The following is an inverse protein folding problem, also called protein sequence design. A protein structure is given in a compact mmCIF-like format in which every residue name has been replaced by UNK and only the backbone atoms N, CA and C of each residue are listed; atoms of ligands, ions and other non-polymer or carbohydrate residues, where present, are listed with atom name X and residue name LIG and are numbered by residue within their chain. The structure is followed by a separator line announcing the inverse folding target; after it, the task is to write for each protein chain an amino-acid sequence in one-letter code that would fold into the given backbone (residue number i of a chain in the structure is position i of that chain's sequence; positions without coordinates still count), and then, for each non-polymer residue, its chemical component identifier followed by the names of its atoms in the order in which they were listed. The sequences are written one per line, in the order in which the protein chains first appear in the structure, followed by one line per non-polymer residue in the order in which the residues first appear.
data_IF_542731215324
#
_entry.id   IF_542731215324
#
_cell.length_a   1.000
_cell.length_b   1.000
_cell.length_c   1.000
_cell.angle_alpha   90.00
_cell.angle_beta   90.00
_cell.angle_gamma   90.00
#
_symmetry.space_group_name_H-M   'P 1'
#
loop_
_entity.id
_entity.type
_entity.pdbx_description
1 polymer ?
#
# COMPACT_ATOMS: atom_id res chain seq x y z
N UNK A 1 -25.01 -22.10 22.72
CA UNK A 1 -23.84 -22.31 21.67
C UNK A 1 -23.28 -20.92 21.53
N UNK A 2 -22.04 -21.45 21.86
CA UNK A 2 -20.66 -20.57 21.77
C UNK A 2 -20.31 -20.22 20.26
N UNK A 3 -20.97 -18.83 20.10
CA UNK A 3 -20.11 -17.99 19.02
C UNK A 3 -19.14 -17.98 19.30
N UNK A 4 -17.70 -18.43 18.72
CA UNK A 4 -16.72 -18.26 18.94
C UNK A 4 -16.32 -16.85 18.24
N UNK A 5 -15.84 -15.81 18.81
CA UNK A 5 -15.52 -14.33 18.37
C UNK A 5 -14.11 -14.79 17.77
N UNK A 6 -13.58 -15.24 16.91
CA UNK A 6 -12.33 -15.67 16.73
C UNK A 6 -11.37 -14.49 15.98
N UNK A 7 -11.92 -13.60 15.88
CA UNK A 7 -11.56 -12.03 16.09
C UNK A 7 -10.37 -11.30 17.14
N UNK A 8 -11.15 -11.56 18.34
CA UNK A 8 -10.30 -11.43 19.49
C UNK A 8 -8.88 -11.59 20.11
N UNK A 9 -9.07 -13.11 19.90
CA UNK A 9 -8.31 -14.34 19.80
C UNK A 9 -7.03 -14.88 19.10
N UNK A 10 -7.19 -14.14 17.57
CA UNK A 10 -6.49 -14.58 16.29
C UNK A 10 -5.73 -12.97 16.46
N UNK A 11 -6.13 -12.02 16.58
CA UNK A 11 -6.28 -10.63 15.93
C UNK A 11 -4.64 -10.24 16.11
N UNK A 12 -4.25 -10.73 17.44
CA UNK A 12 -2.36 -10.70 17.56
C UNK A 12 -1.65 -11.56 16.06
N UNK A 13 -1.91 -12.80 16.10
CA UNK A 13 -1.27 -13.89 15.48
C UNK A 13 -1.54 -13.25 13.80
N UNK A 14 -2.86 -12.82 13.41
CA UNK A 14 -3.02 -11.89 11.92
C UNK A 14 -2.20 -10.68 11.62
N UNK A 15 -2.18 -9.74 12.90
CA UNK A 15 -1.54 -8.53 13.26
C UNK A 15 0.06 -8.81 12.54
N UNK A 16 0.75 -9.78 13.13
CA UNK A 16 1.60 -9.85 12.95
C UNK A 16 2.37 -10.83 11.48
N UNK A 17 1.66 -11.18 11.18
CA UNK A 17 0.84 -12.32 9.90
C UNK A 17 1.33 -11.19 8.48
N UNK A 18 0.33 -10.02 8.78
CA UNK A 18 0.10 -8.89 8.14
C UNK A 18 1.24 -7.85 7.64
N UNK A 19 1.64 -8.04 9.26
CA UNK A 19 3.06 -7.25 9.58
C UNK A 19 3.95 -7.64 8.42
N UNK A 20 4.36 -9.25 8.19
CA UNK A 20 5.04 -9.69 7.41
C UNK A 20 5.13 -10.19 6.32
N UNK A 21 3.89 -10.51 6.00
CA UNK A 21 3.73 -10.65 4.61
C UNK A 21 2.87 -9.36 3.69
N UNK A 22 2.41 -8.53 4.28
CA UNK A 22 1.99 -7.74 3.13
C UNK A 22 3.03 -6.12 2.87
N UNK A 23 3.37 -6.71 1.89
CA UNK A 23 4.41 -5.41 1.19
C UNK A 23 3.86 -3.81 1.66
N UNK A 24 2.68 -3.45 1.12
CA UNK A 24 1.56 -2.49 1.53
C UNK A 24 1.77 -1.75 3.26
N UNK A 25 1.90 -2.62 3.98
CA UNK A 25 1.85 -2.44 5.30
C UNK A 25 2.02 -0.99 6.02
N UNK A 26 2.94 -0.62 5.61
CA UNK A 26 3.65 1.07 5.71
C UNK A 26 2.11 2.04 5.59
N UNK A 27 1.81 1.87 4.24
CA UNK A 27 0.76 2.48 4.01
C UNK A 27 -0.03 2.56 4.91
N UNK A 28 -0.78 1.47 5.47
CA UNK A 28 -1.64 1.46 6.32
C UNK A 28 -1.62 2.24 7.62
N UNK A 29 0.20 2.08 7.70
CA UNK A 29 0.16 2.92 9.30
C UNK A 29 0.19 4.67 9.06
N UNK A 30 -0.06 4.97 7.73
CA UNK A 30 0.15 6.55 7.50
C UNK A 30 -0.96 7.42 7.95
N UNK A 31 -0.78 8.34 8.20
CA UNK A 31 -1.76 9.29 9.38
C UNK A 31 -2.70 8.76 10.43
N UNK A 32 -2.04 8.24 11.73
CA UNK A 32 -3.29 7.42 12.58
C UNK A 32 -4.41 8.41 13.18
N UNK A 33 -4.40 9.70 12.77
CA UNK A 33 -4.83 10.97 13.10
C UNK A 33 -6.34 10.50 12.52
N UNK A 34 -6.63 10.34 11.22
CA UNK A 34 -7.49 10.25 10.32
C UNK A 34 -8.68 9.24 10.76
N UNK A 35 -9.45 9.35 11.03
CA UNK A 35 -10.91 8.96 11.81
C UNK A 35 -11.99 8.58 10.92
N UNK A 36 -12.61 7.54 10.58
CA UNK A 36 -14.07 7.95 9.63
C UNK A 36 -15.27 8.09 11.12
N UNK A 37 -15.73 9.25 10.25
CA UNK A 37 -17.06 10.03 10.99
C UNK A 37 -18.16 9.70 10.47
N UNK A 38 -18.83 8.97 9.20
CA UNK A 38 -19.71 8.05 8.71
C UNK A 38 -19.76 7.21 8.47
N UNK A 39 -20.65 5.84 8.13
CA UNK A 39 -21.02 4.99 7.53
C UNK A 39 -19.79 4.52 6.24
N UNK A 40 -19.67 5.23 5.31
CA UNK A 40 -18.77 4.93 4.51
C UNK A 40 -17.47 6.16 3.86
N UNK A 41 -17.34 7.25 4.14
CA UNK A 41 -17.13 8.62 4.14
C UNK A 41 -15.63 8.34 5.08
N UNK A 42 -14.60 9.07 4.40
CA UNK A 42 -13.43 9.47 5.30
C UNK A 42 -13.02 11.21 4.93
N UNK A 43 -13.10 12.20 5.91
CA UNK A 43 -13.06 13.81 5.60
C UNK A 43 -11.21 13.88 6.15
N UNK A 44 -10.55 14.13 5.22
CA UNK A 44 -9.11 14.85 4.99
C UNK A 44 -9.44 16.43 5.32
N UNK A 45 -9.07 16.52 6.17
CA UNK A 45 -8.66 18.00 6.46
C UNK A 45 -7.73 18.99 5.40
N UNK A 46 -8.21 19.61 4.85
CA UNK A 46 -7.55 20.76 3.85
C UNK A 46 -7.19 21.94 4.49
N UNK A 47 -5.95 22.85 5.74
CA UNK A 47 -6.24 23.29 6.31
C UNK A 47 -5.22 24.23 5.49
N UNK A 48 -5.59 25.43 4.98
CA UNK A 48 -4.58 26.38 4.30
C UNK A 48 -4.33 28.29 5.04
N UNK A 49 -3.02 28.08 5.92
CA UNK A 49 -2.92 29.44 6.37
C UNK A 49 -1.95 30.40 5.50
N UNK A 50 -2.07 31.64 5.64
CA UNK A 50 -1.24 32.34 4.94
C UNK A 50 -0.20 32.67 5.64
N UNK A 51 1.02 33.02 5.41
CA UNK A 51 2.28 32.90 5.87
C UNK A 51 2.55 34.30 6.61
N UNK A 52 3.64 34.70 6.42
CA UNK A 52 4.33 35.82 7.13
C UNK A 52 4.36 36.85 6.57
N UNK A 53 3.76 38.15 7.23
CA UNK A 53 4.09 39.58 6.21
C UNK A 53 4.90 40.38 6.44
N UNK A 54 5.71 41.41 5.91
CA UNK A 54 6.77 42.19 6.61
C UNK A 54 6.58 43.31 7.73
N UNK A 55 7.05 43.03 8.92
CA UNK A 55 7.06 43.59 10.05
C UNK A 55 6.68 45.20 9.98
N UNK A 56 5.72 46.17 9.96
CA UNK A 56 6.13 47.47 10.82
C UNK A 56 5.97 47.58 11.82
N UNK A 57 6.95 48.82 12.00
CA UNK A 57 7.16 48.66 13.16
C UNK A 57 6.01 49.81 13.89
N UNK A 58 4.61 49.99 13.42
CA UNK A 58 3.80 50.54 14.14
C UNK A 58 2.88 49.67 14.75
N UNK A 59 2.26 50.05 15.93
CA UNK A 59 1.59 48.82 16.96
C UNK A 59 0.72 47.97 16.60
N UNK A 60 0.81 46.92 16.32
CA UNK A 60 -0.02 45.66 15.94
C UNK A 60 0.55 44.27 15.26
N UNK A 61 -0.20 43.45 14.98
CA UNK A 61 0.24 42.03 14.14
C UNK A 61 -0.40 42.16 12.56
N UNK A 62 0.10 41.67 11.72
CA UNK A 62 -0.34 41.39 10.36
C UNK A 62 -1.43 40.23 10.32
N UNK A 63 -2.39 40.77 9.64
CA UNK A 63 -3.67 40.06 9.43
C UNK A 63 -3.42 39.10 8.33
N UNK A 64 -3.82 37.62 9.44
CA UNK A 64 -3.63 36.16 8.21
C UNK A 64 -4.98 36.02 7.85
N UNK A 65 -4.83 35.12 6.81
CA UNK A 65 -6.33 34.15 6.64
C UNK A 65 -6.15 32.91 6.91
N UNK A 66 -7.07 32.56 7.43
CA UNK A 66 -7.37 30.67 7.70
C UNK A 66 -8.61 30.23 7.09
N UNK A 67 -8.30 28.90 6.13
CA UNK A 67 -9.28 28.25 5.57
C UNK A 67 -8.86 27.22 6.03
N UNK A 68 -10.47 26.23 6.45
CA UNK A 68 -10.46 24.69 6.28
C UNK A 68 -11.46 24.80 5.56
N UNK A 69 -11.13 23.64 4.80
CA UNK A 69 -11.90 23.00 3.96
C UNK A 69 -11.93 21.26 3.85
N UNK A 70 -12.67 20.27 3.43
CA UNK A 70 -12.80 18.93 3.69
C UNK A 70 -13.11 18.14 2.42
N UNK A 71 -12.02 17.33 1.76
CA UNK A 71 -12.27 16.28 0.62
C UNK A 71 -13.07 15.05 1.12
N UNK A 72 -13.95 14.80 0.90
CA UNK A 72 -14.58 13.44 1.11
C UNK A 72 -14.65 12.59 0.01
N UNK A 73 -13.80 11.13 0.92
CA UNK A 73 -13.78 10.69 -0.13
C UNK A 73 -14.40 8.99 0.54
N UNK A 74 -15.24 8.56 -0.69
CA UNK A 74 -15.62 6.93 0.06
C UNK A 74 -14.64 6.00 -0.42
N UNK A 75 -15.37 5.22 0.16
CA UNK A 75 -14.40 3.44 0.25
C UNK A 75 -15.42 2.88 -0.34
N UNK A 76 -14.32 2.63 -1.53
CA UNK A 76 -14.70 1.53 -2.67
C UNK A 76 -14.59 -0.21 -2.42
N UNK A 77 -13.88 -0.50 -1.55
CA UNK A 77 -13.58 -1.91 -1.81
C UNK A 77 -13.84 -2.40 -0.52
N UNK A 78 -15.05 -3.41 -0.66
CA UNK A 78 -15.64 -4.21 -0.03
C UNK A 78 -15.83 -5.50 -0.41
N UNK A 79 -15.38 -6.52 0.24
CA UNK A 79 -15.09 -7.92 0.05
C UNK A 79 -15.57 -8.75 1.19
N UNK A 80 -16.48 -10.00 0.22
CA UNK A 80 -16.63 -11.13 1.62
C UNK A 80 -16.71 -12.20 1.00
N UNK A 81 -16.63 -13.53 1.71
CA UNK A 81 -16.26 -14.67 0.99
C UNK A 81 -16.64 -15.79 2.37
N UNK A 82 -17.64 -16.63 2.05
CA UNK A 82 -18.53 -17.48 2.79
C UNK A 82 -17.68 -19.22 2.64
N UNK A 83 -16.99 -20.17 3.42
CA UNK A 83 -16.94 -21.54 3.15
C UNK A 83 -17.43 -22.45 3.65
N UNK A 84 -18.29 -23.31 3.50
CA UNK A 84 -19.02 -24.26 4.10
C UNK A 84 -18.16 -25.08 4.16
N UNK A 85 -18.08 -25.84 5.67
CA UNK A 85 -16.93 -27.17 5.76
C UNK A 85 -18.11 -27.98 6.26
N UNK A 86 -18.15 -29.65 5.60
CA UNK A 86 -18.97 -30.59 6.23
C UNK A 86 -18.24 -31.48 7.74
N UNK A 87 -18.94 -31.25 8.55
CA UNK A 87 -18.24 -31.83 10.23
C UNK A 87 -17.44 -33.61 9.60
N UNK A 88 -17.91 -34.34 8.89
CA UNK A 88 -17.13 -35.31 8.27
C UNK A 88 -15.69 -35.53 7.19
N UNK A 89 -15.63 -34.31 6.51
CA UNK A 89 -14.95 -33.85 6.22
C UNK A 89 -13.65 -33.13 7.55
N UNK A 90 -13.57 -32.52 7.71
CA UNK A 90 -13.04 -32.59 9.08
C UNK A 90 -12.33 -33.35 10.16
N UNK A 91 -13.36 -34.51 10.02
CA UNK A 91 -12.50 -35.65 10.55
C UNK A 91 -12.07 -37.02 9.96
N UNK A 92 -12.37 -36.99 8.76
CA UNK A 92 -11.82 -37.49 7.70
C UNK A 92 -10.52 -36.84 7.27
N UNK A 93 -10.14 -35.97 7.47
CA UNK A 93 -9.19 -35.28 6.83
C UNK A 93 -7.88 -34.84 8.09
N UNK A 94 -8.84 -34.89 9.28
CA UNK A 94 -7.44 -35.37 10.64
C UNK A 94 -6.89 -34.11 11.04
N UNK A 95 -7.72 -33.81 11.32
CA UNK A 95 -7.76 -31.55 11.34
C UNK A 95 -6.56 -31.27 10.14
N UNK A 96 -6.71 -31.43 9.15
CA UNK A 96 -5.81 -30.97 7.68
C UNK A 96 -7.24 -29.80 7.51
N UNK A 97 -8.52 -30.20 7.43
CA UNK A 97 -9.75 -28.83 7.46
C UNK A 97 -10.03 -28.51 8.97
N UNK A 98 -9.09 -27.91 9.54
CA UNK A 98 -9.29 -27.22 10.82
C UNK A 98 -9.33 -25.84 10.41
N UNK A 99 -10.21 -25.34 11.16
CA UNK A 99 -10.64 -23.96 10.49
C UNK A 99 -9.40 -22.82 10.72
N UNK A 100 -8.52 -22.84 11.76
CA UNK A 100 -7.13 -22.62 11.38
C UNK A 100 -6.18 -22.52 9.99
N UNK A 101 -6.44 -23.92 9.50
CA UNK A 101 -5.52 -23.96 8.63
C UNK A 101 -6.44 -22.96 7.19
N UNK A 102 -7.94 -23.37 7.11
CA UNK A 102 -8.18 -22.83 5.86
C UNK A 102 -8.19 -21.00 6.07
N UNK A 103 -8.20 -20.90 7.42
CA UNK A 103 -7.92 -19.50 7.89
C UNK A 103 -6.56 -19.22 7.34
N UNK A 104 -5.69 -19.76 7.62
CA UNK A 104 -4.55 -19.43 7.31
C UNK A 104 -4.08 -19.33 5.45
N UNK A 105 -4.79 -20.41 5.35
CA UNK A 105 -4.46 -20.62 3.45
C UNK A 105 -4.97 -18.93 2.75
N UNK A 106 -6.92 -19.02 3.47
CA UNK A 106 -7.16 -17.78 2.84
C UNK A 106 -6.00 -16.78 2.83
N UNK A 107 -5.74 -16.03 4.08
CA UNK A 107 -5.16 -15.28 4.31
C UNK A 107 -3.49 -15.04 3.69
N UNK A 108 -2.91 -16.08 3.45
CA UNK A 108 -1.63 -15.93 2.77
C UNK A 108 -2.26 -15.96 1.34
N UNK A 109 -2.78 -16.88 0.29
CA UNK A 109 -2.70 -16.96 -0.47
C UNK A 109 -3.54 -16.15 -1.27
N UNK A 110 -5.08 -15.89 -0.69
CA UNK A 110 -5.96 -15.13 -1.24
C UNK A 110 -6.12 -13.22 -0.69
N UNK A 111 -6.23 -13.07 0.45
CA UNK A 111 -6.62 -11.97 1.18
C UNK A 111 -5.07 -11.22 1.15
N UNK A 112 -4.29 -11.40 1.43
CA UNK A 112 -3.19 -10.64 1.53
C UNK A 112 -2.06 -10.13 0.00
N UNK A 113 -2.38 -11.17 -0.99
CA UNK A 113 -2.32 -10.66 -2.18
C UNK A 113 -3.20 -9.54 -2.92
N UNK A 114 -4.92 -10.00 -2.22
CA UNK A 114 -5.88 -9.09 -3.19
C UNK A 114 -5.22 -7.79 -2.33
N UNK A 115 -5.59 -8.01 -1.09
CA UNK A 115 -5.16 -6.31 -0.57
C UNK A 115 -3.73 -5.81 -1.14
N UNK A 116 -2.83 -6.14 -1.24
CA UNK A 116 -1.93 -5.91 -2.44
C UNK A 116 -2.00 -5.34 -3.73
N UNK A 117 -2.67 -6.47 -4.37
CA UNK A 117 -3.01 -5.93 -5.61
C UNK A 117 -3.85 -4.41 -5.98
N UNK A 118 -5.06 -4.38 -5.19
CA UNK A 118 -5.98 -3.70 -5.12
C UNK A 118 -4.70 -2.23 -4.70
N UNK A 119 -4.13 -2.18 -3.45
CA UNK A 119 -3.51 -1.04 -3.16
C UNK A 119 -2.77 -0.32 -4.08
N UNK A 120 -1.93 -1.05 -4.54
CA UNK A 120 -1.18 -0.01 -5.95
C UNK A 120 -1.61 -0.05 -7.07
N UNK A 121 -2.50 -0.78 -7.89
CA UNK A 121 -3.61 -0.85 -8.95
C UNK A 121 -4.31 0.67 -8.41
N UNK A 122 -5.00 0.73 -7.18
CA UNK A 122 -5.45 2.15 -6.71
C UNK A 122 -4.66 3.38 -6.38
N UNK A 123 -3.38 3.18 -6.13
CA UNK A 123 -2.40 3.98 -6.43
C UNK A 123 -1.84 5.02 -7.61
N UNK A 124 -2.13 3.72 -8.88
CA UNK A 124 -1.72 3.77 -10.11
C UNK A 124 -2.79 4.45 -10.81
N UNK A 125 -3.75 4.39 -10.44
CA UNK A 125 -5.41 4.95 -11.01
C UNK A 125 -5.16 6.50 -10.01
N UNK A 126 -5.09 6.47 -9.31
CA UNK A 126 -4.88 7.70 -8.56
C UNK A 126 -3.97 8.60 -9.09
N UNK A 127 -2.42 8.18 -9.50
CA UNK A 127 -1.90 9.38 -9.92
C UNK A 127 -2.25 9.73 -11.30
N UNK A 128 -3.04 8.27 -12.07
CA UNK A 128 -3.15 8.68 -13.67
C UNK A 128 -4.37 10.29 -13.33
N UNK A 129 -5.26 9.89 -12.43
CA UNK A 129 -6.72 10.85 -12.35
C UNK A 129 -6.30 12.38 -12.07
N UNK A 130 -4.78 11.98 -11.21
CA UNK A 130 -4.44 13.52 -10.67
C UNK A 130 -3.27 13.80 -11.39
N UNK A 131 -2.67 13.69 -12.69
CA UNK A 131 -1.95 13.92 -13.37
C UNK A 131 -0.79 13.88 -12.86
N UNK A 132 -0.77 12.85 -11.79
CA UNK A 132 1.29 12.19 -11.21
C UNK A 132 1.71 12.16 -12.09
N UNK A 133 3.30 11.52 -11.18
CA UNK A 133 4.46 11.59 -12.45
C UNK A 133 4.54 9.48 -12.49
N UNK A 134 4.00 9.41 -13.60
CA UNK A 134 3.55 8.14 -14.26
C UNK A 134 5.17 8.09 -15.00
N UNK A 135 6.38 7.29 -15.34
CA UNK A 135 7.08 6.93 -16.02
C UNK A 135 6.81 6.24 -17.15
N UNK A 136 6.66 6.02 -18.36
CA UNK A 136 5.99 5.12 -18.85
C UNK A 136 7.34 5.15 -20.53
N UNK A 137 8.10 5.77 -20.20
CA UNK A 137 9.24 5.62 -21.26
C UNK A 137 10.48 5.24 -21.29
N UNK A 138 10.73 5.67 -19.89
CA UNK A 138 12.02 5.35 -19.57
C UNK A 138 12.12 3.60 -19.33
N UNK A 139 12.88 2.69 -20.26
CA UNK A 139 13.36 1.34 -20.29
C UNK A 139 14.33 1.33 -19.39
N UNK A 140 14.06 0.88 -17.58
CA UNK A 140 15.15 0.92 -16.85
C UNK A 140 15.89 -0.08 -16.97
N UNK A 141 17.23 -0.01 -17.16
CA UNK A 141 18.71 -1.07 -17.02
C UNK A 141 20.10 -0.11 -15.99
N UNK A 142 20.82 -1.06 -15.93
CA UNK A 142 21.78 -1.02 -14.45
C UNK A 142 22.36 -0.28 -14.82
N UNK A 143 22.26 0.72 -15.93
CA UNK A 143 23.26 1.67 -16.23
C UNK A 143 22.78 3.08 -16.33
N UNK A 144 21.43 3.36 -16.12
CA UNK A 144 20.38 4.35 -16.30
C UNK A 144 19.42 4.32 -14.86
N UNK A 145 19.40 3.22 -13.88
CA UNK A 145 18.48 3.27 -12.95
C UNK A 145 18.97 4.28 -12.15
N UNK A 146 20.19 4.86 -11.74
CA UNK A 146 20.46 5.61 -10.94
C UNK A 146 20.79 6.52 -11.13
N UNK A 147 20.38 7.16 -12.82
CA UNK A 147 20.17 8.43 -12.72
C UNK A 147 18.45 8.57 -13.18
N UNK A 148 17.50 8.18 -13.22
CA UNK A 148 16.14 8.14 -13.22
C UNK A 148 15.76 8.08 -11.74
N UNK A 149 16.79 7.24 -10.66
CA UNK A 149 16.03 7.23 -9.11
C UNK A 149 16.83 8.97 -8.77
N UNK A 150 17.60 9.09 -9.38
CA UNK A 150 18.14 10.56 -8.31
C UNK A 150 17.39 11.64 -9.12
N UNK A 151 16.86 11.68 -10.41
CA UNK A 151 16.20 12.55 -10.58
C UNK A 151 14.78 12.69 -10.09
N UNK A 152 14.29 11.13 -9.73
CA UNK A 152 12.86 11.58 -8.94
C UNK A 152 13.08 11.73 -7.61
N UNK A 153 14.06 11.52 -6.82
CA UNK A 153 14.55 11.85 -5.93
C UNK A 153 14.27 13.40 -5.43
N UNK A 154 15.19 14.22 -6.57
CA UNK A 154 15.53 15.34 -6.40
C UNK A 154 14.18 16.35 -7.01
N UNK A 155 13.17 15.30 -7.81
CA UNK A 155 11.66 16.19 -7.60
C UNK A 155 10.93 16.21 -6.50
N UNK A 156 11.20 15.54 -5.72
CA UNK A 156 10.47 14.95 -4.09
C UNK A 156 10.89 16.13 -3.53
N UNK A 157 12.95 16.60 -3.40
CA UNK A 157 13.29 17.32 -2.67
C UNK A 157 12.72 18.56 -3.10
N UNK A 158 12.71 19.06 -4.45
CA UNK A 158 11.95 20.31 -4.81
C UNK A 158 10.75 20.87 -4.28
N UNK A 159 9.62 19.29 -3.91
CA UNK A 159 8.35 19.49 -3.72
C UNK A 159 8.23 19.11 -1.99
N UNK A 160 9.97 19.64 -1.75
CA UNK A 160 9.76 19.47 -0.10
C UNK A 160 9.27 18.27 0.59
N UNK A 161 9.04 16.97 0.01
CA UNK A 161 8.63 15.83 0.16
C UNK A 161 9.44 15.50 1.49
N UNK A 162 9.58 14.66 2.92
CA UNK A 162 10.53 14.55 3.33
C UNK A 162 11.36 13.16 3.22
N UNK A 163 12.52 13.43 3.10
CA UNK A 163 13.60 12.10 3.21
C UNK A 163 13.85 11.33 3.69
N UNK A 164 13.43 11.56 4.87
CA UNK A 164 12.97 10.32 5.81
C UNK A 164 11.95 9.69 5.25
N UNK A 165 12.12 8.23 5.25
CA UNK A 165 10.71 7.21 5.28
C UNK A 165 10.22 7.03 4.22
N UNK A 166 10.98 7.57 3.08
CA UNK A 166 10.82 7.06 1.41
C UNK A 166 11.05 5.42 1.36
N UNK A 167 10.06 5.14 0.61
CA UNK A 167 9.90 3.22 0.31
C UNK A 167 10.20 3.17 -1.20
N UNK A 168 10.80 2.69 -1.54
CA UNK A 168 10.79 2.04 -2.60
C UNK A 168 10.35 0.48 -3.10
N UNK A 169 9.55 0.79 -3.66
CA UNK A 169 8.69 -1.02 -4.24
C UNK A 169 8.98 -1.04 -5.56
N UNK A 170 9.82 -2.38 -5.50
CA UNK A 170 10.49 -3.07 -6.83
C UNK A 170 10.09 -4.28 -6.81
N UNK A 171 9.88 -4.30 -8.04
CA UNK A 171 9.63 -6.39 -8.74
C UNK A 171 11.13 -7.01 -8.65
N UNK A 172 11.08 -8.26 -8.54
CA UNK A 172 12.32 -9.26 -8.12
C UNK A 172 13.29 -8.72 -9.58
N UNK A 173 12.81 -8.84 -10.92
CA UNK A 173 13.36 -8.58 -12.48
C UNK A 173 14.30 -6.98 -11.83
N UNK A 174 13.51 -6.09 -11.18
CA UNK A 174 14.20 -4.63 -10.87
C UNK A 174 14.93 -4.43 -10.11
N UNK A 175 14.79 -5.36 -8.83
CA UNK A 175 15.49 -5.56 -7.73
C UNK A 175 16.89 -6.24 -8.11
N UNK A 176 16.88 -7.02 -9.25
CA UNK A 176 18.56 -7.66 -9.57
C UNK A 176 19.32 -6.18 -10.22
N UNK A 177 18.60 -5.43 -10.97
CA UNK A 177 19.23 -4.31 -11.72
C UNK A 177 19.52 -3.04 -10.80
N UNK A 178 18.79 -3.08 -9.73
CA UNK A 178 18.97 -2.10 -8.48
C UNK A 178 20.51 -2.74 -7.82
N UNK A 179 20.85 -3.89 -7.44
CA UNK A 179 21.79 -4.40 -6.83
C UNK A 179 23.22 -4.59 -7.85
N UNK A 180 22.68 -5.03 -9.40
CA UNK A 180 23.42 -4.78 -10.25
C UNK A 180 24.36 -3.31 -10.40
N UNK A 181 23.66 -2.02 -10.07
CA UNK A 181 23.78 -0.45 -9.98
C UNK A 181 24.44 -0.17 -9.00
N UNK A 182 23.98 -0.80 -7.97
CA UNK A 182 24.77 -0.32 -6.71
C UNK A 182 26.32 -1.34 -6.76
N UNK A 183 26.21 -2.99 -7.20
CA UNK A 183 27.69 -3.27 -7.38
C UNK A 183 28.71 -2.52 -8.26
N UNK A 184 28.30 -1.80 -9.42
CA UNK A 184 28.84 -0.80 -10.04
C UNK A 184 29.12 0.38 -9.60
N UNK A 185 28.60 1.05 -8.64
CA UNK A 185 28.96 2.36 -8.08
C UNK A 185 29.94 2.03 -6.85
N UNK A 186 29.92 1.16 -6.32
CA UNK A 186 30.74 0.13 -5.09
C UNK A 186 32.51 -0.01 -6.34
N UNK A 187 31.91 -1.09 -7.56
CA UNK A 187 33.71 -0.83 -7.85
C UNK A 187 34.36 0.39 -8.03
N UNK A 188 33.61 1.33 -8.61
CA UNK A 188 34.03 2.65 -9.42
C UNK A 188 34.94 3.87 -7.80
N UNK A 189 33.80 3.51 -6.28
CA UNK A 189 34.42 4.13 -5.24
C UNK A 189 35.80 3.80 -4.89
N UNK A 190 35.96 1.89 -4.89
CA UNK A 190 37.06 1.13 -4.46
C UNK A 190 38.42 1.73 -5.63
N UNK A 191 38.18 1.98 -6.96
CA UNK A 191 39.06 2.59 -7.67
C UNK A 191 39.97 3.30 -7.89
N UNK A 192 38.92 4.82 -7.09
CA UNK A 192 39.73 6.50 -7.10
C UNK A 192 39.36 6.91 -5.74
N UNK A 193 41.00 7.20 -5.57
CA UNK A 193 41.38 7.82 -4.00
C UNK A 193 40.92 8.82 -4.14
N UNK A 194 39.80 9.46 -4.89
CA UNK A 194 40.24 10.84 -4.75
C UNK A 194 38.60 11.71 -5.21
N UNK A 195 37.94 12.22 -3.83
CA UNK A 195 37.28 13.37 -3.77
C UNK A 195 36.40 13.53 -5.03
N UNK A 196 35.58 13.09 -4.96
CA UNK A 196 34.19 14.00 -5.87
C UNK A 196 32.85 13.08 -4.78
N UNK A 197 32.46 14.32 -3.58
CA UNK A 197 31.18 14.11 -2.78
C UNK A 197 30.09 14.47 -3.93
N UNK A 198 29.94 13.79 -5.27
CA UNK A 198 28.29 13.85 -5.62
C UNK A 198 27.55 13.24 -4.61
N UNK A 199 26.83 14.44 -4.48
CA UNK A 199 25.34 14.05 -3.30
C UNK A 199 24.64 12.70 -4.39
N UNK A 200 25.57 11.87 -4.39
CA UNK A 200 23.88 10.78 -4.61
C UNK A 200 23.29 10.19 -4.01
N UNK A 201 22.38 10.56 -3.88
CA UNK A 201 21.14 10.15 -2.79
C UNK A 201 21.21 8.45 -2.69
N UNK A 202 22.50 8.32 -1.24
CA UNK A 202 22.40 7.03 -1.21
C UNK A 202 21.20 6.17 -1.12
N UNK A 203 20.80 4.75 -2.13
CA UNK A 203 19.81 3.40 -2.23
C UNK A 203 19.43 3.46 -0.28
N UNK A 204 20.68 3.51 0.28
CA UNK A 204 20.97 3.39 1.42
C UNK A 204 19.81 4.34 2.45
N UNK A 205 19.25 5.53 1.88
CA UNK A 205 18.71 6.34 1.89
C UNK A 205 17.00 6.11 2.39
N UNK A 206 16.79 5.40 1.04
CA UNK A 206 15.27 4.87 0.78
C UNK A 206 15.25 3.24 1.20
N UNK A 207 14.57 2.82 1.98
CA UNK A 207 13.50 1.52 2.55
C UNK A 207 12.94 0.49 1.21
N UNK A 208 14.06 -0.14 0.53
CA UNK A 208 13.78 -0.87 -0.62
C UNK A 208 12.85 -2.34 -0.17
N UNK A 209 11.58 -2.60 -0.88
CA UNK A 209 10.75 -3.93 -0.18
C UNK A 209 10.55 -4.28 -1.84
N UNK A 210 10.87 -5.49 -1.72
CA UNK A 210 10.42 -5.99 -2.89
C UNK A 210 9.01 -7.14 -2.69
N UNK A 211 8.49 -6.33 -4.37
CA UNK A 211 7.08 -7.44 -4.37
C UNK A 211 6.77 -7.97 -5.59
N UNK A 212 6.28 -9.19 -5.17
CA UNK A 212 6.27 -10.06 -6.64
C UNK A 212 5.54 -9.56 -8.30
N UNK A 213 5.58 -9.87 -9.02
CA UNK A 213 5.19 -8.92 -10.16
C UNK A 213 4.32 -8.99 -10.55
N UNK A 214 3.33 -10.05 -10.31
CA UNK A 214 1.96 -10.62 -10.07
C UNK A 214 1.66 -9.76 -9.24
N UNK A 215 1.82 -9.30 -7.95
CA UNK A 215 0.97 -8.37 -7.62
C UNK A 215 1.49 -6.48 -7.59
N UNK A 216 2.59 -6.41 -8.29
CA UNK A 216 2.36 -4.82 -9.19
C UNK A 216 2.15 -4.64 -10.25
N UNK A 217 0.71 -4.99 -10.72
CA UNK A 217 0.72 -4.56 -12.08
C UNK A 217 -0.95 -3.15 -11.68
N UNK A 218 -0.86 -2.20 -12.69
CA UNK A 218 -2.13 -1.37 -13.32
C UNK A 218 -3.70 -1.37 -12.60
N UNK A 219 -3.96 -2.66 -13.52
CA UNK A 219 -4.98 -3.60 -12.93
C UNK A 219 -5.81 -4.41 -13.17
N UNK A 220 -6.47 -5.03 -11.85
CA UNK A 220 -6.86 -6.20 -11.81
C UNK A 220 -8.27 -6.42 -12.17
N UNK A 221 -8.76 -7.66 -12.12
CA UNK A 221 -9.96 -8.05 -12.03
C UNK A 221 -10.28 -9.12 -10.75
N UNK A 222 -11.08 -8.26 -10.28
CA UNK A 222 -11.35 -8.84 -8.23
C UNK A 222 -13.27 -9.52 -8.42
N UNK A 223 -13.18 -10.71 -9.71
CA UNK A 223 -14.08 -11.27 -9.79
C UNK A 223 -13.79 -12.34 -8.14
N UNK A 224 -12.72 -12.90 -9.47
CA UNK A 224 -12.34 -14.22 -8.03
C UNK A 224 -10.76 -13.94 -7.59
N UNK A 225 -10.65 -13.79 -6.46
CA UNK A 225 -9.59 -13.42 -6.04
C UNK A 225 -8.86 -12.34 -7.00
N UNK A 226 -7.34 -11.95 -7.01
CA UNK A 226 -6.75 -11.08 -7.63
C UNK A 226 -6.20 -11.42 -8.58
N UNK A 227 -6.88 -11.23 -10.18
CA UNK A 227 -6.26 -11.75 -11.18
C UNK A 227 -5.99 -10.81 -12.25
N UNK A 228 -5.04 -10.57 -12.92
CA UNK A 228 -4.11 -9.46 -13.69
C UNK A 228 -4.88 -9.24 -14.73
N UNK A 229 -5.79 -8.19 -15.10
CA UNK A 229 -6.36 -7.99 -16.46
C UNK A 229 -5.53 -7.98 -17.41
N UNK A 230 -5.87 -7.89 -18.53
CA UNK A 230 -5.36 -8.81 -19.85
C UNK A 230 -4.87 -7.13 -20.32
N UNK A 231 -5.22 -5.90 -19.69
CA UNK A 231 -4.76 -4.70 -20.87
C UNK A 231 -4.13 -4.21 -19.29
N UNK A 232 -3.76 -4.69 -18.15
CA UNK A 232 -2.70 -4.34 -16.85
C UNK A 232 -0.98 -4.27 -17.06
N UNK A 233 -0.61 -3.20 -17.37
CA UNK A 233 0.35 -3.16 -17.38
C UNK A 233 1.26 -3.23 -16.23
N UNK A 234 2.42 -3.71 -16.70
CA UNK A 234 3.48 -3.66 -15.72
C UNK A 234 4.25 -2.52 -14.76
N UNK A 235 4.05 -2.25 -13.39
CA UNK A 235 4.60 -1.88 -12.89
C UNK A 235 6.11 -2.21 -11.99
N UNK A 236 7.01 -1.33 -12.63
CA UNK A 236 8.44 -2.00 -12.55
C UNK A 236 9.05 -1.83 -10.77
N UNK A 237 8.84 -0.12 -10.51
CA UNK A 237 8.99 0.51 -9.47
C UNK A 237 8.17 1.77 -9.12
N UNK A 238 8.12 1.83 -7.72
CA UNK A 238 7.32 2.89 -6.87
C UNK A 238 8.05 3.62 -5.42
N UNK A 239 8.36 4.71 -5.73
CA UNK A 239 8.83 5.77 -5.07
C UNK A 239 8.01 6.38 -4.49
N UNK A 240 8.00 5.84 -2.97
CA UNK A 240 6.68 6.68 -2.37
C UNK A 240 6.97 7.19 -0.82
N UNK A 241 6.56 8.40 -0.25
CA UNK A 241 6.70 8.93 0.74
C UNK A 241 5.33 8.45 1.59
N UNK A 242 5.00 7.46 2.98
CA UNK A 242 3.62 6.77 3.50
C UNK A 242 2.91 8.04 3.85
N UNK A 243 3.40 9.67 3.98
CA UNK A 243 2.61 10.82 4.17
C UNK A 243 1.95 11.25 3.02
N UNK A 244 2.08 10.70 1.84
CA UNK A 244 1.45 10.93 0.78
C UNK A 244 0.16 10.50 0.47
N UNK A 245 0.22 8.87 0.99
CA UNK A 245 -1.62 8.31 1.01
C UNK A 245 -2.06 8.00 2.11
N UNK A 246 -3.31 7.65 2.37
CA UNK A 246 -4.15 7.57 3.48
C UNK A 246 -4.60 6.13 3.10
N UNK A 247 -4.57 5.47 4.04
CA UNK A 247 -4.98 3.29 3.79
C UNK A 247 -5.90 3.38 5.56
N UNK A 248 -7.19 3.32 4.67
CA UNK A 248 -7.95 3.19 6.01
C UNK A 248 -8.88 1.55 6.15
N UNK A 249 -9.00 0.68 6.94
CA UNK A 249 -9.90 -0.19 7.07
C UNK A 249 -10.61 -0.14 7.90
N UNK A 250 -12.13 -0.43 7.66
CA UNK A 250 -13.01 0.20 8.89
C UNK A 250 -13.56 -0.70 9.17
N UNK A 251 -14.04 -1.83 8.29
CA UNK A 251 -14.21 -2.89 9.20
C UNK A 251 -14.06 -4.38 8.75
N UNK A 252 -13.68 -5.33 9.58
CA UNK A 252 -13.35 -6.61 9.33
C UNK A 252 -14.25 -7.56 10.37
N UNK A 253 -14.42 -8.48 9.53
CA UNK A 253 -15.24 -9.55 10.35
C UNK A 253 -14.71 -10.57 9.94
N UNK A 254 -14.29 -11.24 10.84
CA UNK A 254 -14.16 -12.98 10.82
C UNK A 254 -14.76 -13.95 12.21
N UNK A 255 -15.65 -15.00 11.20
CA UNK A 255 -17.03 -15.62 12.15
C UNK A 255 -16.81 -17.23 12.00
N UNK A 256 -16.64 -17.89 12.71
CA UNK A 256 -16.88 -19.09 12.07
C UNK A 256 -18.52 -19.39 13.08
N UNK A 257 -19.38 -20.50 12.47
CA UNK A 257 -20.50 -20.71 13.03
C UNK A 257 -20.77 -22.38 13.16
N UNK A 258 -20.51 -22.61 14.26
CA UNK A 258 -20.63 -23.92 14.33
C UNK A 258 -21.89 -24.81 14.25
N UNK A 259 -22.49 -26.37 14.00
CA UNK A 259 -23.51 -26.78 13.27
C UNK A 259 -24.07 -26.81 14.66
N UNK A 260 -25.51 -26.39 14.32
CA UNK A 260 -26.56 -25.74 14.78
C UNK A 260 -26.94 -24.38 15.51
N UNK A 261 -25.97 -24.00 14.71
CA UNK A 261 -26.12 -22.07 15.75
C UNK A 261 -27.08 -21.51 14.64
N UNK A 262 -27.26 -21.56 13.18
CA UNK A 262 -27.91 -20.82 11.96
C UNK A 262 -28.39 -22.16 11.16
N UNK A 263 -29.49 -21.24 10.66
CA UNK A 263 -30.57 -22.50 9.64
C UNK A 263 -29.66 -22.68 8.57
N UNK A 264 -28.67 -22.11 8.12
CA UNK A 264 -27.87 -22.26 6.93
C UNK A 264 -26.68 -23.03 7.81
N UNK A 265 -26.29 -23.37 8.78
CA UNK A 265 -25.48 -23.98 9.46
C UNK A 265 -26.23 -25.50 9.34
N UNK A 266 -27.03 -25.97 9.92
CA UNK A 266 -27.47 -27.42 9.57
C UNK A 266 -26.38 -28.21 10.35
N UNK A 267 -26.04 -29.10 9.81
CA UNK A 267 -24.99 -30.26 10.76
C UNK A 267 -23.62 -29.60 10.24
N UNK A 268 -23.28 -28.46 9.18
CA UNK A 268 -21.91 -28.03 9.07
C UNK A 268 -21.28 -27.27 9.62
N UNK A 269 -20.29 -26.76 9.41
CA UNK A 269 -18.85 -25.21 9.88
C UNK A 269 -19.27 -24.31 8.69
N UNK A 270 -19.55 -23.30 9.20
CA UNK A 270 -19.32 -22.31 8.54
C UNK A 270 -18.49 -21.17 8.22
N UNK A 271 -17.77 -20.45 7.70
CA UNK A 271 -16.60 -19.74 8.13
C UNK A 271 -17.06 -18.59 6.98
N UNK A 272 -17.12 -17.40 7.44
CA UNK A 272 -17.29 -16.03 6.88
C UNK A 272 -16.12 -15.28 6.98
N UNK A 273 -15.69 -14.66 6.04
CA UNK A 273 -15.06 -13.07 5.86
C UNK A 273 -15.28 -12.03 5.41
N UNK A 274 -15.42 -10.50 5.79
CA UNK A 274 -15.31 -9.38 5.12
C UNK A 274 -14.10 -8.51 5.70
N UNK A 275 -13.87 -7.74 4.46
CA UNK A 275 -12.76 -7.03 4.63
C UNK A 275 -13.38 -5.74 3.92
N UNK A 276 -14.00 -4.28 4.69
CA UNK A 276 -13.60 -3.30 3.70
C UNK A 276 -12.81 -1.89 4.21
N UNK A 277 -11.87 -1.65 3.10
CA UNK A 277 -11.03 -0.92 3.29
C UNK A 277 -10.72 -0.09 2.14
N UNK A 278 -10.14 1.03 2.19
CA UNK A 278 -9.58 1.82 0.51
C UNK A 278 -8.20 2.53 0.96
N UNK A 279 -7.72 2.83 -0.57
CA UNK A 279 -6.45 3.55 -0.04
C UNK A 279 -6.79 5.00 -1.16
N UNK A 280 -6.18 6.10 -0.62
CA UNK A 280 -7.04 7.58 -1.26
C UNK A 280 -5.17 8.30 -0.96
N UNK A 281 -5.15 8.51 -2.35
CA UNK A 281 -3.62 9.75 -2.45
C UNK A 281 -4.04 10.93 -2.04
N UNK A 282 -3.12 11.69 -1.70
CA UNK A 282 -3.71 13.60 -1.03
C UNK A 282 -3.03 14.32 -2.28
N UNK A 283 -4.34 14.81 -3.58
CA UNK A 283 -4.10 15.52 -4.12
C UNK A 283 -3.00 16.45 -4.05
N UNK A 284 -2.47 17.37 -2.43
CA UNK A 284 -1.67 18.60 -2.15
C UNK A 284 -0.48 17.47 -2.05
N UNK A 285 -0.42 16.32 -1.98
CA UNK A 285 0.82 15.36 -2.04
C UNK A 285 1.21 14.31 -3.03
N UNK A 286 0.56 14.59 -4.18
CA UNK A 286 0.91 13.55 -5.12
C UNK A 286 2.15 13.98 -5.75
N UNK A 287 3.15 14.84 -5.23
CA UNK A 287 4.77 15.13 -5.75
C UNK A 287 5.81 13.67 -4.52
N UNK A 288 5.04 13.16 -3.75
CA UNK A 288 5.34 12.35 -2.64
C UNK A 288 5.40 10.69 -3.41
N UNK A 289 5.06 10.82 -4.82
CA UNK A 289 4.28 9.62 -5.35
C UNK A 289 4.87 9.22 -6.86
N UNK A 290 6.18 9.15 -7.42
CA UNK A 290 6.44 8.68 -8.57
C UNK A 290 6.89 7.09 -9.14
N UNK A 291 6.09 6.81 -10.17
CA UNK A 291 6.18 5.33 -10.90
C UNK A 291 6.84 5.01 -11.77
N UNK A 292 7.21 4.55 -12.27
CA UNK A 292 7.86 3.62 -13.75
C UNK A 292 7.26 2.44 -13.64
N UNK A 293 6.54 2.51 -15.47
CA UNK A 293 5.05 1.46 -15.57
C UNK A 293 6.10 0.93 -17.53
N UNK A 294 5.78 -0.22 -16.94
CA UNK A 294 6.07 -0.19 -18.79
C UNK A 294 4.85 -1.17 -19.22
N UNK A 295 4.18 -0.01 -20.18
CA UNK A 295 3.48 -0.31 -20.91
C UNK A 295 2.97 -1.66 -21.25
N UNK A 296 1.34 -2.46 -21.19
CA UNK A 296 1.42 -3.86 -22.15
C UNK A 296 1.67 -3.70 -23.69
N UNK A 297 1.90 -4.69 -24.30
CA UNK A 297 2.52 -4.99 -25.45
C UNK A 297 0.86 -5.20 -26.15
#
# INVERSE_FOLDING_TARGET
MAVYDYATTFTQLLQQKYNKELCSDALSNSHPEIKFINAQTIKLPRMTVSGYKDHTRTIGFNSGTLSNDWEAKKLAHDRDIEFWVDPMDIDETNLTLSVANIQNTFETEQAIPETDCYRFSKLHSELESYSGRIDTSTVVSAANFLEAFDAEMAIMDEASVPEEGRILYVTPTMNKIVKEAEGIQRSITVNTSSSINRKVHSLDDVTIKMVPAARLKSKYNFTDGCVAAADADQINWILIHPTCTVCRDKYSYIKLFTPGTDSRTADGYLYQNRKYGDLFLLEKKIPGCAMNVTAHA
#
